data_IF_940662820016
#
_entry.id   IF_940662820016
#
_cell.length_a   1.000
_cell.length_b   1.000
_cell.length_c   1.000
_cell.angle_alpha   90.00
_cell.angle_beta   90.00
_cell.angle_gamma   90.00
#
_symmetry.space_group_name_H-M   'P 1'
#
loop_
_entity.id
_entity.type
_entity.pdbx_description
1 polymer ?
#
# COMPACT_ATOMS: atom_id res chain seq x y z
N UNK A 1 19.12 -60.51 32.52
CA UNK A 1 18.17 -59.94 32.29
C UNK A 1 18.50 -58.38 32.31
N UNK A 2 19.09 -57.33 30.91
CA UNK A 2 19.85 -56.28 31.25
C UNK A 2 18.45 -55.00 30.40
N UNK A 3 17.99 -54.21 31.38
CA UNK A 3 17.20 -53.36 30.80
C UNK A 3 17.87 -52.12 29.49
N UNK A 4 17.48 -52.44 28.48
CA UNK A 4 18.25 -51.02 27.91
C UNK A 4 17.26 -49.84 27.65
N UNK A 5 17.62 -48.70 28.35
CA UNK A 5 16.96 -47.42 28.57
C UNK A 5 16.93 -46.99 27.09
N UNK A 6 15.74 -46.89 26.43
CA UNK A 6 15.74 -46.03 25.34
C UNK A 6 15.55 -44.35 25.70
N UNK A 7 16.34 -43.27 25.25
CA UNK A 7 16.41 -42.29 26.00
C UNK A 7 15.37 -41.64 24.59
N UNK A 8 14.33 -40.97 24.62
CA UNK A 8 13.55 -40.84 23.35
C UNK A 8 13.59 -38.81 23.22
N UNK A 9 14.79 -38.68 22.77
CA UNK A 9 14.90 -37.20 22.39
C UNK A 9 14.12 -36.55 21.23
N UNK A 10 13.16 -36.30 22.16
CA UNK A 10 11.74 -35.07 21.59
C UNK A 10 12.72 -33.94 20.88
N UNK A 11 13.25 -33.68 19.69
CA UNK A 11 13.56 -32.77 18.72
C UNK A 11 12.79 -31.92 18.91
N UNK A 12 12.61 -30.84 19.35
CA UNK A 12 11.16 -29.64 19.20
C UNK A 12 11.80 -28.97 18.21
N UNK A 13 11.15 -28.99 17.19
CA UNK A 13 11.67 -28.10 15.89
C UNK A 13 10.63 -26.87 16.23
N UNK A 14 11.56 -25.83 16.27
CA UNK A 14 11.13 -24.65 16.33
C UNK A 14 10.70 -24.24 15.32
N UNK A 15 9.43 -24.83 14.85
CA UNK A 15 9.22 -23.91 13.15
C UNK A 15 9.80 -22.61 13.33
N UNK A 16 10.81 -21.85 12.28
CA UNK A 16 11.05 -20.75 12.19
C UNK A 16 9.45 -20.31 11.32
N UNK A 17 9.02 -19.24 12.57
CA UNK A 17 7.44 -18.57 11.45
C UNK A 17 8.23 -17.84 10.70
N UNK A 18 8.23 -17.22 9.34
CA UNK A 18 8.52 -16.37 8.70
C UNK A 18 7.81 -15.75 8.87
N UNK A 19 8.22 -14.02 9.48
CA UNK A 19 7.28 -13.16 9.79
C UNK A 19 6.63 -12.55 8.72
N UNK A 20 5.27 -12.49 8.67
CA UNK A 20 4.70 -12.32 7.02
C UNK A 20 4.85 -10.37 6.85
N UNK A 21 5.05 -10.22 5.49
CA UNK A 21 5.11 -8.47 5.31
C UNK A 21 3.83 -8.42 5.15
N UNK A 22 3.62 -7.13 5.76
CA UNK A 22 2.56 -6.66 5.91
C UNK A 22 2.46 -5.74 4.60
N UNK A 23 1.52 -5.60 3.85
CA UNK A 23 1.37 -3.98 2.32
C UNK A 23 0.18 -3.81 2.82
N UNK A 24 -0.14 -2.36 3.28
CA UNK A 24 -1.64 -1.77 3.06
C UNK A 24 -1.12 -1.20 1.71
N UNK A 25 -2.15 -0.89 1.00
CA UNK A 25 -2.63 -0.02 -0.17
C UNK A 25 -3.41 0.83 0.23
N UNK A 26 -2.88 1.61 0.53
CA UNK A 26 -4.06 3.81 0.43
C UNK A 26 -4.14 3.65 -0.80
N UNK A 27 -5.28 3.88 -1.89
CA UNK A 27 -5.90 4.07 -2.88
C UNK A 27 -7.22 4.53 -2.95
N UNK A 28 -7.71 4.74 -4.39
CA UNK A 28 -9.41 5.25 -4.43
C UNK A 28 -9.88 3.40 -5.30
N UNK A 29 -10.24 3.91 -6.14
CA UNK A 29 -11.80 2.87 -6.88
C UNK A 29 -10.96 1.93 -7.66
N UNK A 30 -9.36 2.56 -7.80
CA UNK A 30 -8.26 1.86 -8.81
C UNK A 30 -8.11 0.82 -7.64
N UNK A 31 -7.98 1.09 -6.64
CA UNK A 31 -7.36 0.41 -5.39
C UNK A 31 -8.58 -0.75 -4.99
N UNK A 32 -9.70 -0.01 -4.95
CA UNK A 32 -10.68 -0.71 -4.42
C UNK A 32 -10.98 -1.99 -5.57
N UNK A 33 -10.84 -1.75 -6.84
CA UNK A 33 -11.59 -2.65 -7.73
C UNK A 33 -12.75 -2.19 -7.95
N UNK A 34 -12.88 -1.25 -8.36
CA UNK A 34 -14.33 -0.56 -9.19
C UNK A 34 -14.90 -1.31 -9.90
N UNK A 35 -15.53 -1.72 -10.13
CA UNK A 35 -16.15 -2.67 -11.55
C UNK A 35 -15.88 -3.90 -11.80
N UNK A 36 -14.88 -4.81 -10.71
CA UNK A 36 -14.61 -5.77 -11.03
C UNK A 36 -15.03 -6.83 -9.44
N UNK A 37 -14.62 -7.98 -9.58
CA UNK A 37 -14.51 -8.55 -8.47
C UNK A 37 -13.51 -8.57 -7.45
N UNK A 38 -13.54 -8.95 -6.05
CA UNK A 38 -12.08 -8.86 -5.78
C UNK A 38 -11.23 -9.55 -5.75
N UNK A 39 -11.20 -10.39 -5.75
CA UNK A 39 -10.31 -11.42 -6.76
C UNK A 39 -9.78 -10.76 -7.85
N UNK A 40 -10.18 -10.09 -8.57
CA UNK A 40 -9.53 -9.53 -9.92
C UNK A 40 -9.14 -7.96 -9.84
N UNK A 41 -9.31 -7.21 -8.43
CA UNK A 41 -8.26 -6.48 -7.52
C UNK A 41 -6.95 -6.26 -7.79
N UNK A 42 -6.38 -5.58 -7.91
CA UNK A 42 -5.21 -5.40 -7.92
C UNK A 42 -4.32 -5.58 -6.80
N UNK A 43 -4.69 -5.58 -5.82
CA UNK A 43 -4.30 -5.38 -4.52
C UNK A 43 -3.94 -6.76 -4.38
N UNK A 44 -5.20 -7.78 -4.57
CA UNK A 44 -5.46 -9.23 -4.73
C UNK A 44 -4.55 -10.06 -5.42
N UNK A 45 -4.28 -9.40 -6.96
CA UNK A 45 -3.43 -10.14 -7.41
C UNK A 45 -2.07 -9.94 -7.33
N UNK A 46 -1.79 -8.74 -6.77
CA UNK A 46 -0.32 -8.27 -5.90
C UNK A 46 0.10 -9.38 -5.49
N UNK A 47 -0.93 -9.64 -4.29
CA UNK A 47 -0.65 -10.61 -2.99
C UNK A 47 -0.36 -11.80 -3.73
N UNK A 48 -1.26 -12.34 -4.35
CA UNK A 48 -1.23 -13.52 -5.37
C UNK A 48 0.24 -13.93 -5.96
N UNK A 49 0.50 -13.35 -6.73
CA UNK A 49 1.82 -12.96 -7.46
C UNK A 49 3.18 -13.03 -6.55
N UNK A 50 3.28 -12.21 -5.61
CA UNK A 50 4.49 -11.88 -5.05
C UNK A 50 4.22 -13.35 -4.08
N UNK A 51 3.45 -14.12 -3.63
CA UNK A 51 2.96 -15.36 -2.95
C UNK A 51 3.63 -16.18 -3.63
N UNK A 52 3.32 -16.01 -5.26
CA UNK A 52 3.59 -17.80 -6.24
C UNK A 52 5.28 -17.37 -6.67
N UNK A 53 6.34 -15.75 -6.02
CA UNK A 53 7.76 -15.77 -6.15
C UNK A 53 7.73 -16.27 -4.71
N UNK A 54 7.51 -16.83 -3.65
CA UNK A 54 8.05 -17.45 -2.90
C UNK A 54 7.81 -16.19 -1.85
N UNK A 55 7.76 -15.29 -1.45
CA UNK A 55 7.28 -14.32 -0.90
C UNK A 55 6.33 -14.50 0.20
N UNK A 56 6.30 -14.50 1.45
CA UNK A 56 5.07 -14.56 2.56
C UNK A 56 4.62 -13.23 3.22
N UNK A 57 3.59 -12.77 2.15
CA UNK A 57 2.88 -11.50 2.24
C UNK A 57 1.27 -11.59 2.27
N UNK A 58 1.21 -10.34 2.93
CA UNK A 58 -0.60 -10.69 3.08
C UNK A 58 -0.95 -8.75 2.56
N UNK A 59 -1.40 -8.54 1.52
CA UNK A 59 -1.70 -7.18 1.33
C UNK A 59 -3.25 -6.86 1.78
N UNK A 60 -3.49 -5.95 2.18
CA UNK A 60 -4.53 -5.15 2.98
C UNK A 60 -5.29 -4.05 1.87
N UNK A 61 -6.16 -4.60 0.70
CA UNK A 61 -6.64 -3.44 -0.18
C UNK A 61 -7.61 -2.42 0.99
N UNK A 62 -7.17 -1.05 1.06
CA UNK A 62 -7.54 -0.17 1.60
C UNK A 62 -8.32 0.80 0.61
N UNK A 63 -8.47 0.71 -0.88
CA UNK A 63 -8.80 1.15 -1.80
C UNK A 63 -10.11 1.55 -1.19
N UNK A 64 -10.74 3.24 -1.22
CA UNK A 64 -12.12 3.76 -0.71
C UNK A 64 -12.26 4.34 -2.31
N UNK A 65 -13.38 4.27 -3.14
CA UNK A 65 -13.80 4.74 -4.43
C UNK A 65 -13.80 5.99 -4.62
N UNK A 66 -13.55 6.99 -5.20
CA UNK A 66 -13.75 8.40 -4.93
C UNK A 66 -12.99 9.04 -3.85
N UNK A 67 -11.87 8.47 -3.38
CA UNK A 67 -11.35 9.53 -2.67
C UNK A 67 -10.27 9.85 -3.57
N UNK A 68 -9.78 11.19 -2.43
CA UNK A 68 -8.60 12.21 -2.67
C UNK A 68 -7.79 12.00 -1.82
N UNK A 69 -6.72 12.73 -2.18
CA UNK A 69 -5.41 13.17 -1.65
C UNK A 69 -5.70 13.56 0.44
N UNK A 70 -6.34 14.39 0.22
CA UNK A 70 -7.16 14.67 1.69
C UNK A 70 -7.52 13.58 2.68
N UNK A 71 -7.79 12.47 2.33
CA UNK A 71 -8.12 11.26 3.05
C UNK A 71 -7.28 10.72 3.51
N UNK A 72 -6.00 10.56 2.54
CA UNK A 72 -4.22 10.03 2.85
C UNK A 72 -4.04 9.40 4.22
N UNK A 73 -3.95 10.80 5.13
CA UNK A 73 -3.07 11.30 6.60
C UNK A 73 -3.91 10.53 7.38
N UNK A 74 -5.30 10.66 7.64
CA UNK A 74 -6.42 10.17 8.40
C UNK A 74 -6.15 8.80 8.37
N UNK A 75 -6.76 7.90 6.92
CA UNK A 75 -6.62 6.40 6.63
C UNK A 75 -5.43 6.23 6.97
N UNK A 76 -4.01 6.66 6.89
CA UNK A 76 -2.43 6.19 7.40
C UNK A 76 -2.93 6.03 8.92
N UNK A 77 -2.99 6.95 9.21
CA UNK A 77 -3.15 6.93 11.18
C UNK A 77 -3.99 5.29 11.65
N UNK A 78 -5.74 4.89 10.75
CA UNK A 78 -5.94 3.85 11.16
C UNK A 78 -5.05 2.62 10.85
N UNK A 79 -4.23 2.59 9.80
CA UNK A 79 -4.12 1.63 9.36
C UNK A 79 -2.17 1.21 9.76
N UNK A 80 -1.78 2.48 10.36
CA UNK A 80 -0.72 2.14 11.29
C UNK A 80 -0.69 1.19 12.46
N UNK A 81 -2.15 0.54 12.54
CA UNK A 81 -2.18 0.57 13.80
C UNK A 81 -1.95 -1.33 13.55
N UNK A 82 -2.53 -1.62 12.25
CA UNK A 82 -1.65 -3.00 11.42
C UNK A 82 -0.51 -3.33 11.74
N UNK A 83 -0.01 -2.27 12.09
CA UNK A 83 1.94 -2.09 11.64
C UNK A 83 2.48 -2.89 10.53
N UNK A 84 1.66 -1.98 9.25
CA UNK A 84 2.61 -2.54 7.98
C UNK A 84 3.81 -2.03 8.10
N UNK A 85 5.15 -2.90 7.02
CA UNK A 85 5.66 -3.40 6.68
C UNK A 85 5.71 -1.84 5.90
N UNK A 86 5.34 -2.01 4.57
CA UNK A 86 4.89 -1.37 3.49
C UNK A 86 2.97 -0.64 3.45
N UNK A 87 3.56 0.61 3.04
CA UNK A 87 2.51 1.53 2.21
C UNK A 87 2.74 1.97 0.92
N UNK A 88 1.49 1.55 0.13
CA UNK A 88 1.62 1.86 -1.27
C UNK A 88 0.46 2.71 -1.34
N UNK A 89 1.07 4.36 -1.32
CA UNK A 89 -0.25 5.77 -1.65
C UNK A 89 -0.26 5.52 -2.99
N UNK A 90 -1.45 5.73 -3.41
CA UNK A 90 -2.04 5.17 -4.77
C UNK A 90 -2.96 5.98 -4.51
N UNK A 91 -2.89 7.56 -4.38
CA UNK A 91 -4.17 8.61 -4.64
C UNK A 91 -4.01 9.88 -5.07
N UNK A 92 -4.59 10.46 -5.36
CA UNK A 92 -4.26 11.61 -5.79
C UNK A 92 -5.06 11.97 -7.56
N UNK A 93 -5.36 10.61 -8.26
CA UNK A 93 -6.41 10.35 -9.54
C UNK A 93 -7.80 11.60 -9.47
N UNK A 94 -8.56 11.16 -8.69
CA UNK A 94 -9.38 11.98 -7.97
C UNK A 94 -9.50 13.86 -7.81
N UNK A 95 -8.13 13.71 -7.08
CA UNK A 95 -7.91 15.34 -7.05
C UNK A 95 -7.39 15.98 -8.49
N UNK A 96 -7.11 15.17 -9.36
CA UNK A 96 -6.72 16.00 -10.50
C UNK A 96 -7.86 15.70 -11.86
N UNK A 97 -8.83 14.66 -11.42
CA UNK A 97 -9.98 14.49 -12.09
C UNK A 97 -11.32 15.61 -11.99
N UNK A 98 -10.84 16.17 -10.80
CA UNK A 98 -11.56 16.85 -10.09
C UNK A 98 -11.66 18.35 -9.92
N UNK A 99 -10.45 18.85 -10.75
CA UNK A 99 -9.45 19.98 -10.71
C UNK A 99 -8.99 20.55 -9.75
N UNK A 100 -8.91 19.72 -8.64
CA UNK A 100 -8.54 20.40 -7.27
C UNK A 100 -7.24 20.70 -7.12
N UNK A 101 -6.68 22.01 -6.32
CA UNK A 101 -5.28 22.41 -6.20
C UNK A 101 -4.50 21.12 -6.14
N UNK A 102 -3.77 21.54 -6.79
CA UNK A 102 -2.17 20.69 -7.05
C UNK A 102 -1.43 21.24 -5.47
N UNK A 103 -1.57 22.45 -5.41
CA UNK A 103 -0.47 22.87 -4.20
C UNK A 103 -1.04 21.87 -2.71
N UNK A 104 -2.78 21.63 -2.86
CA UNK A 104 -3.40 21.08 -1.39
C UNK A 104 -2.57 19.21 -1.75
N UNK A 105 -3.04 19.19 -3.31
CA UNK A 105 -2.85 17.73 -3.15
C UNK A 105 -1.24 17.24 -2.53
N UNK A 106 -0.48 18.08 -3.48
CA UNK A 106 1.28 18.23 -2.85
C UNK A 106 1.10 17.77 -1.36
N UNK A 107 0.35 18.70 -0.53
CA UNK A 107 0.40 19.07 0.79
C UNK A 107 0.20 17.67 1.39
N UNK A 108 -1.21 16.90 0.72
CA UNK A 108 -1.52 16.33 1.64
C UNK A 108 -0.79 14.60 1.60
N UNK A 109 -0.04 14.35 0.28
CA UNK A 109 0.39 13.47 -0.08
C UNK A 109 1.92 13.41 0.70
N UNK A 110 2.48 14.89 0.25
CA UNK A 110 3.79 14.78 1.33
C UNK A 110 3.73 14.39 2.95
N UNK A 111 2.56 14.92 3.54
CA UNK A 111 2.02 14.78 4.77
C UNK A 111 1.97 13.37 5.27
N UNK A 112 1.50 12.78 4.02
CA UNK A 112 1.00 11.18 4.40
C UNK A 112 2.60 10.04 4.35
N UNK A 113 3.56 10.78 3.68
CA UNK A 113 4.85 10.14 3.24
C UNK A 113 5.96 10.47 4.53
N UNK A 114 5.45 11.62 4.75
CA UNK A 114 6.33 11.78 6.29
C UNK A 114 6.08 11.50 7.83
N UNK A 115 4.74 11.13 7.14
CA UNK A 115 3.92 10.36 8.50
C UNK A 115 4.40 8.56 8.90
N UNK A 116 3.96 8.04 6.96
CA UNK A 116 4.90 6.92 6.88
C UNK A 116 6.19 6.66 7.70
N UNK A 117 7.15 7.83 7.15
CA UNK A 117 8.41 7.97 7.13
C UNK A 117 8.66 7.52 9.10
N UNK A 118 7.91 8.39 9.54
CA UNK A 118 8.21 9.41 11.20
C UNK A 118 7.79 7.44 11.91
N UNK A 119 6.75 6.63 11.43
CA UNK A 119 6.79 5.45 11.93
C UNK A 119 7.33 3.93 11.52
N UNK A 120 8.22 4.74 11.02
CA UNK A 120 9.16 3.42 9.88
C UNK A 120 8.79 2.71 8.89
N UNK A 121 7.84 3.53 8.24
CA UNK A 121 7.32 2.48 7.33
C UNK A 121 7.62 2.27 6.11
N UNK A 122 8.27 1.28 5.43
CA UNK A 122 8.70 2.11 3.63
C UNK A 122 7.02 2.22 2.82
N UNK A 123 7.10 3.72 2.35
CA UNK A 123 6.67 4.08 1.25
C UNK A 123 6.77 3.81 0.01
N UNK A 124 5.62 3.24 -0.89
CA UNK A 124 5.67 3.38 -2.33
C UNK A 124 4.97 4.52 -2.48
N UNK A 125 5.10 5.70 -3.35
CA UNK A 125 4.11 6.32 -4.11
C UNK A 125 3.73 5.79 -5.72
N UNK A 126 2.37 5.68 -5.59
CA UNK A 126 2.35 5.53 -7.57
C UNK A 126 1.96 6.62 -7.79
N UNK A 127 2.48 7.11 -8.92
CA UNK A 127 2.47 7.80 -9.74
C UNK A 127 1.36 8.15 -10.34
N UNK A 128 0.85 9.29 -10.89
CA UNK A 128 -0.52 9.07 -11.32
C UNK A 128 -0.73 10.16 -12.77
N UNK A 129 -1.02 10.09 -13.88
CA UNK A 129 -1.58 11.26 -14.78
C UNK A 129 -3.10 11.05 -15.05
N UNK A 130 -3.20 11.82 -15.39
CA UNK A 130 -4.73 12.43 -15.72
C UNK A 130 -5.02 12.80 -17.52
N UNK A 131 -6.08 12.85 -18.37
CA UNK A 131 -6.10 13.14 -19.31
C UNK A 131 -6.14 14.53 -19.94
N UNK A 132 -5.60 15.24 -20.81
CA UNK A 132 -5.14 16.12 -21.06
C UNK A 132 -6.01 17.52 -21.22
N UNK A 133 -7.10 17.14 -21.81
CA UNK A 133 -8.40 18.06 -21.47
C UNK A 133 -8.68 18.86 -20.50
N UNK A 134 -7.67 18.94 -19.16
CA UNK A 134 -7.39 19.74 -18.16
C UNK A 134 -6.60 20.92 -18.54
N UNK A 135 -5.91 20.75 -19.54
CA UNK A 135 -4.62 21.80 -20.05
C UNK A 135 -3.41 22.07 -19.77
N UNK A 136 -2.77 22.04 -20.47
CA UNK A 136 -0.81 21.81 -20.32
C UNK A 136 -0.56 22.02 -18.82
N UNK A 137 -0.85 23.13 -18.28
CA UNK A 137 -0.17 23.64 -17.43
C UNK A 137 -0.67 22.74 -16.14
N UNK A 138 -1.88 22.85 -16.03
CA UNK A 138 -2.70 21.93 -14.79
C UNK A 138 -1.85 20.48 -14.97
N UNK A 139 -1.79 19.70 -16.11
CA UNK A 139 -2.11 18.13 -16.05
C UNK A 139 -0.13 18.15 -16.04
N UNK A 140 0.55 19.23 -16.58
CA UNK A 140 2.00 19.03 -16.45
C UNK A 140 2.38 19.25 -14.57
N UNK A 141 1.32 20.22 -14.16
CA UNK A 141 1.81 20.15 -12.67
C UNK A 141 1.65 19.23 -11.37
N UNK A 142 0.14 18.81 -11.78
CA UNK A 142 -0.10 17.71 -11.82
C UNK A 142 0.71 16.22 -11.58
N UNK A 143 1.67 16.00 -12.96
CA UNK A 143 2.12 14.90 -12.76
C UNK A 143 3.67 15.34 -11.64
N UNK A 144 3.51 16.47 -12.29
CA UNK A 144 5.23 16.90 -11.59
C UNK A 144 5.47 17.01 -9.90
N UNK A 145 4.03 16.64 -9.39
CA UNK A 145 4.21 16.55 -8.05
C UNK A 145 4.53 15.02 -7.57
N UNK A 146 4.55 13.97 -8.46
CA UNK A 146 4.99 12.85 -8.11
C UNK A 146 6.76 12.89 -7.93
N UNK A 147 6.94 13.44 -8.97
CA UNK A 147 8.10 13.24 -9.47
C UNK A 147 8.80 13.81 -8.29
N UNK A 148 8.53 14.92 -7.73
CA UNK A 148 8.64 16.11 -6.44
C UNK A 148 8.90 15.03 -4.96
N UNK A 149 8.03 14.33 -5.65
CA UNK A 149 7.65 13.77 -3.51
C UNK A 149 8.48 12.27 -3.98
N UNK A 150 8.94 12.01 -4.80
CA UNK A 150 9.51 10.35 -5.10
C UNK A 150 11.41 10.45 -4.80
#
# INVERSE_FOLDING_TARGET
>A
MSFVIVIFCIISFSGFALAQTLIVVLGDSLTEGFGVAKEEAYPHLLEKELQRKGHSVKVINAGISGSTSASAPSRLRWYIKAHPDIVILALGGNDGLRGLSVKHMKKNLSKTIELAQSEKILILLAGMQIPQNYGTEYTESFRNVFHELA
#
